data_IF_989700116092
#
_entry.id   IF_989700116092
#
_cell.length_a   1.000
_cell.length_b   1.000
_cell.length_c   1.000
_cell.angle_alpha   90.00
_cell.angle_beta   90.00
_cell.angle_gamma   90.00
#
_symmetry.space_group_name_H-M   'P 1'
#
loop_
_entity.id
_entity.type
_entity.pdbx_description
1 polymer ?
#
# COMPACT_ATOMS: atom_id res chain seq x y z
N UNK A 1 31.08 16.72 -35.36
CA UNK A 1 31.89 15.52 -33.91
C UNK A 1 30.55 15.70 -32.95
N UNK A 2 30.03 15.30 -32.97
CA UNK A 2 28.23 15.79 -31.56
C UNK A 2 28.40 14.80 -30.57
N UNK A 3 28.57 16.11 -29.61
CA UNK A 3 28.59 15.45 -28.56
C UNK A 3 28.05 14.39 -27.42
N UNK A 4 28.30 13.33 -26.97
CA UNK A 4 27.44 12.24 -26.90
C UNK A 4 26.18 13.08 -25.97
N UNK A 5 25.04 12.45 -26.61
CA UNK A 5 24.34 13.18 -25.89
C UNK A 5 23.88 11.95 -24.09
N UNK A 6 24.54 13.04 -23.41
CA UNK A 6 24.47 12.54 -21.73
C UNK A 6 23.35 11.65 -21.52
N UNK A 7 22.97 10.62 -21.56
CA UNK A 7 22.04 9.71 -21.62
C UNK A 7 20.92 10.97 -19.90
N UNK A 8 20.16 11.08 -20.10
CA UNK A 8 19.31 12.00 -19.19
C UNK A 8 18.90 11.48 -17.95
N UNK A 9 18.69 9.84 -18.07
CA UNK A 9 19.04 8.69 -17.19
C UNK A 9 19.76 9.23 -16.07
N UNK A 10 21.08 9.01 -16.60
CA UNK A 10 22.55 9.41 -15.92
C UNK A 10 22.73 10.07 -15.43
N UNK A 11 22.13 11.56 -16.45
CA UNK A 11 22.44 13.13 -15.77
C UNK A 11 21.34 13.48 -14.54
N UNK A 12 20.39 13.19 -14.30
CA UNK A 12 19.31 13.26 -13.22
C UNK A 12 19.60 12.33 -12.25
N UNK A 13 20.07 10.84 -12.21
CA UNK A 13 20.63 10.60 -11.27
C UNK A 13 21.38 10.96 -10.16
N UNK A 14 22.21 12.13 -10.66
CA UNK A 14 22.99 12.24 -9.74
C UNK A 14 22.47 13.72 -9.03
N UNK A 15 21.02 14.10 -9.32
CA UNK A 15 20.59 14.94 -8.78
C UNK A 15 19.82 14.79 -7.65
N UNK A 16 19.47 13.18 -7.43
CA UNK A 16 18.48 12.40 -7.02
C UNK A 16 18.79 11.75 -5.59
N UNK A 17 18.02 12.13 -4.51
CA UNK A 17 18.24 11.63 -2.87
C UNK A 17 17.74 10.36 -3.04
N UNK A 18 18.32 9.41 -1.94
CA UNK A 18 17.54 8.19 -1.46
C UNK A 18 15.91 8.16 -1.32
N UNK A 19 15.73 9.58 -1.04
CA UNK A 19 14.36 9.92 -0.67
C UNK A 19 13.21 9.73 -1.84
N UNK A 20 13.98 10.66 -3.06
CA UNK A 20 12.97 10.83 -3.81
C UNK A 20 13.02 9.72 -4.92
N UNK A 21 13.88 8.43 -4.95
CA UNK A 21 14.29 7.41 -5.26
C UNK A 21 12.86 6.17 -4.75
N UNK A 22 13.00 6.49 -3.37
CA UNK A 22 11.45 6.11 -2.69
C UNK A 22 10.24 6.64 -3.29
N UNK A 23 10.12 7.98 -3.26
CA UNK A 23 8.50 8.52 -3.81
C UNK A 23 8.96 7.89 -5.17
N UNK A 24 9.93 7.96 -6.34
CA UNK A 24 10.03 7.51 -7.43
C UNK A 24 9.06 5.93 -7.63
N UNK A 25 10.25 4.94 -6.45
CA UNK A 25 9.45 3.80 -6.65
C UNK A 25 7.87 4.02 -6.45
N UNK A 26 7.43 4.28 -5.53
CA UNK A 26 5.99 4.31 -4.88
C UNK A 26 5.31 4.69 -6.01
N UNK A 27 5.33 6.04 -6.61
CA UNK A 27 4.56 6.51 -7.97
C UNK A 27 4.95 5.59 -9.06
N UNK A 28 5.85 4.82 -9.01
CA UNK A 28 5.85 3.46 -9.80
C UNK A 28 4.47 2.24 -9.44
N UNK A 29 4.61 2.15 -8.52
CA UNK A 29 4.19 1.19 -7.88
C UNK A 29 2.49 1.33 -7.35
N UNK A 30 2.30 2.38 -7.26
CA UNK A 30 1.23 2.95 -6.48
C UNK A 30 0.87 4.26 -7.22
N UNK A 31 0.94 4.70 -8.35
CA UNK A 31 0.71 5.38 -9.46
C UNK A 31 0.49 6.81 -8.74
N UNK A 32 -0.24 7.41 -7.73
CA UNK A 32 -0.54 8.81 -7.53
C UNK A 32 -0.53 8.72 -6.17
N UNK A 33 -0.58 9.68 -5.42
CA UNK A 33 -0.28 10.43 -4.11
C UNK A 33 -0.24 12.01 -4.56
N UNK A 34 -0.77 12.45 -2.78
CA UNK A 34 -1.24 14.01 -2.94
C UNK A 34 0.08 14.53 -2.40
N UNK A 35 0.14 15.99 -2.85
CA UNK A 35 1.35 16.60 -1.86
C UNK A 35 1.39 16.30 -0.45
N UNK A 36 0.55 16.44 0.47
CA UNK A 36 0.57 16.03 1.32
C UNK A 36 0.53 14.85 2.18
N UNK A 37 0.35 13.72 1.45
CA UNK A 37 0.82 12.10 1.45
C UNK A 37 2.16 12.25 1.39
N UNK A 38 3.08 12.62 0.15
CA UNK A 38 3.69 12.84 0.11
C UNK A 38 4.94 13.84 1.56
N UNK A 39 4.47 15.07 1.78
CA UNK A 39 5.13 15.02 2.73
C UNK A 39 5.02 14.49 4.01
N UNK A 40 3.68 14.10 4.49
CA UNK A 40 3.82 13.26 6.14
C UNK A 40 4.51 11.76 5.77
N UNK A 41 4.85 11.30 4.82
CA UNK A 41 5.39 9.92 4.63
C UNK A 41 7.01 10.56 4.71
N UNK A 42 7.22 11.45 4.08
CA UNK A 42 9.02 11.40 3.43
C UNK A 42 9.58 13.04 4.01
N UNK A 43 9.10 13.65 4.71
CA UNK A 43 9.74 14.84 4.78
C UNK A 43 8.89 15.48 5.61
N UNK A 44 10.16 16.65 6.36
CA UNK A 44 9.61 17.37 8.10
C UNK A 44 8.61 17.90 7.58
N UNK A 45 7.93 18.45 6.59
CA UNK A 45 7.38 19.55 6.42
C UNK A 45 6.86 19.44 5.15
N UNK A 46 5.56 20.21 5.10
CA UNK A 46 5.00 20.17 4.08
C UNK A 46 5.72 21.59 2.99
N UNK A 47 6.02 22.57 3.54
CA UNK A 47 6.88 23.64 2.63
C UNK A 47 8.14 22.83 1.95
N UNK A 48 9.03 21.94 3.22
CA UNK A 48 10.06 21.69 2.22
C UNK A 48 9.94 20.74 1.54
N UNK A 49 8.26 19.94 1.50
CA UNK A 49 7.94 18.71 0.57
C UNK A 49 7.54 19.25 -0.86
N UNK A 50 6.64 20.39 -0.61
CA UNK A 50 6.98 21.21 -2.00
C UNK A 50 7.93 21.94 -2.75
N UNK A 51 8.87 22.45 -2.06
CA UNK A 51 9.92 23.08 -2.60
C UNK A 51 10.81 21.48 -3.08
N UNK A 52 10.90 20.67 -2.72
CA UNK A 52 11.48 19.60 -3.51
C UNK A 52 10.39 19.00 -4.44
N UNK A 53 9.63 19.30 -4.37
CA UNK A 53 8.57 18.46 -5.33
C UNK A 53 8.46 19.45 -6.55
N UNK A 54 8.28 20.53 -6.46
CA UNK A 54 8.83 21.70 -7.67
C UNK A 54 10.46 21.46 -8.75
N UNK A 55 11.16 21.01 -8.12
CA UNK A 55 12.37 20.79 -8.44
C UNK A 55 12.24 19.61 -9.22
N UNK A 56 11.83 18.28 -8.55
CA UNK A 56 11.55 17.58 -9.47
C UNK A 56 11.00 17.07 -10.48
N UNK A 57 9.64 17.92 -10.51
CA UNK A 57 9.07 18.63 -11.67
C UNK A 57 9.89 19.04 -13.03
N UNK A 58 10.68 20.03 -12.38
CA UNK A 58 11.53 20.67 -13.55
C UNK A 58 12.08 19.85 -14.02
N UNK A 59 12.83 18.75 -13.48
CA UNK A 59 13.86 17.46 -13.67
C UNK A 59 13.07 16.60 -14.32
N UNK A 60 11.58 17.03 -14.58
CA UNK A 60 10.72 16.02 -15.46
C UNK A 60 11.00 14.37 -14.88
N UNK A 61 10.76 14.21 -13.65
CA UNK A 61 10.98 12.51 -13.11
C UNK A 61 9.35 12.79 -12.57
N UNK A 62 8.96 13.79 -12.17
CA UNK A 62 7.43 13.26 -11.53
C UNK A 62 6.99 14.63 -12.75
N UNK A 63 5.38 14.42 -12.95
CA UNK A 63 4.11 15.60 -12.90
C UNK A 63 2.94 15.41 -12.13
N UNK A 64 2.77 16.52 -12.51
CA UNK A 64 1.02 16.71 -11.42
C UNK A 64 0.26 16.81 -12.25
N UNK A 65 -1.42 16.55 -11.40
CA UNK A 65 -2.24 17.54 -11.75
C UNK A 65 -3.22 17.80 -10.64
N UNK A 66 -4.28 18.49 -10.73
CA UNK A 66 -5.70 19.13 -9.86
C UNK A 66 -6.24 18.56 -10.72
N UNK A 67 -7.33 17.31 -9.80
CA UNK A 67 -8.30 17.45 -10.02
C UNK A 67 -9.85 18.84 -9.90
N UNK A 68 -10.24 19.07 -10.25
CA UNK A 68 -11.60 19.89 -10.23
C UNK A 68 -12.73 20.09 -9.61
N UNK A 69 -12.61 21.22 -8.80
CA UNK A 69 -13.50 21.32 -7.37
C UNK A 69 -14.63 21.86 -8.00
N UNK A 70 -15.91 21.55 -8.75
CA UNK A 70 -17.20 21.96 -8.84
C UNK A 70 -18.14 23.32 -7.82
N UNK A 71 -17.46 23.24 -6.96
CA UNK A 71 -17.86 23.57 -5.33
C UNK A 71 -16.74 24.90 -4.96
N UNK A 72 -15.77 25.13 -5.59
CA UNK A 72 -14.50 26.12 -5.42
C UNK A 72 -13.63 25.75 -4.28
N UNK A 73 -12.21 26.76 -4.33
CA UNK A 73 -11.31 25.70 -3.90
C UNK A 73 -10.41 24.96 -4.67
N UNK A 74 -8.98 24.62 -3.81
CA UNK A 74 -8.17 23.63 -4.48
C UNK A 74 -7.93 22.39 -3.96
N UNK A 75 -8.13 21.37 -4.87
CA UNK A 75 -7.88 19.79 -4.27
C UNK A 75 -5.99 20.26 -4.01
N UNK A 76 -5.56 19.61 -3.14
CA UNK A 76 -3.81 19.22 -3.34
C UNK A 76 -3.42 19.05 -4.83
N UNK A 77 -2.22 19.45 -4.87
CA UNK A 77 -1.75 18.55 -5.92
C UNK A 77 -1.62 17.01 -6.18
N UNK A 78 -1.68 16.23 -7.00
CA UNK A 78 -1.80 14.87 -6.99
C UNK A 78 -0.52 14.75 -7.99
N UNK A 79 0.60 14.06 -7.37
CA UNK A 79 1.72 13.67 -8.42
C UNK A 79 1.55 12.50 -8.45
N UNK A 80 2.54 11.77 -10.08
CA UNK A 80 2.61 11.00 -10.92
C UNK A 80 3.76 10.96 -11.30
N UNK A 81 4.07 9.96 -11.60
CA UNK A 81 5.70 9.63 -12.70
C UNK A 81 5.72 10.45 -13.94
N UNK A 82 6.21 11.05 -14.17
CA UNK A 82 6.67 11.62 -15.44
C UNK A 82 7.73 10.74 -16.65
N UNK A 83 7.78 10.83 -18.01
CA UNK A 83 8.45 9.80 -18.62
C UNK A 83 10.19 10.04 -18.20
N UNK A 84 10.96 10.63 -17.81
CA UNK A 84 11.96 10.71 -17.06
C UNK A 84 12.00 9.51 -15.67
N UNK A 85 10.80 9.98 -15.20
CA UNK A 85 10.93 9.11 -13.78
C UNK A 85 10.48 7.37 -13.90
N UNK A 86 9.64 7.23 -15.06
CA UNK A 86 9.80 5.82 -15.24
C UNK A 86 11.28 5.24 -15.58
N UNK A 87 11.74 5.68 -16.57
CA UNK A 87 13.15 5.53 -16.89
C UNK A 87 13.73 5.18 -15.97
N UNK A 88 14.44 5.90 -14.93
CA UNK A 88 14.83 6.42 -14.08
C UNK A 88 14.30 4.73 -13.00
N UNK A 89 13.28 4.02 -13.01
CA UNK A 89 12.36 3.27 -12.06
C UNK A 89 13.21 2.21 -12.62
N UNK A 90 13.11 1.53 -14.47
CA UNK A 90 13.20 0.72 -14.89
C UNK A 90 14.64 0.71 -14.92
N UNK A 91 15.49 1.55 -15.05
CA UNK A 91 16.83 1.34 -15.43
C UNK A 91 17.15 0.85 -13.73
N UNK A 92 16.99 1.73 -12.36
CA UNK A 92 16.62 1.30 -11.21
C UNK A 92 16.57 -0.55 -10.73
N UNK A 93 15.83 -1.11 -11.31
CA UNK A 93 15.31 -2.01 -11.19
C UNK A 93 15.47 -2.98 -12.24
N UNK A 94 16.55 -2.97 -13.04
CA UNK A 94 17.11 -3.50 -14.25
C UNK A 94 16.26 -3.97 -15.07
N UNK A 95 14.78 -3.13 -15.40
CA UNK A 95 13.94 -3.77 -16.15
C UNK A 95 14.21 -3.08 -17.48
N UNK A 96 13.76 -3.81 -18.93
CA UNK A 96 13.44 -2.97 -20.25
C UNK A 96 13.59 -1.60 -19.66
N UNK A 97 13.78 -0.81 -21.31
CA UNK A 97 13.63 0.47 -21.31
C UNK A 97 12.10 1.23 -21.84
N UNK A 98 11.02 1.60 -20.85
CA UNK A 98 9.83 2.23 -20.38
C UNK A 98 9.65 2.17 -21.89
N UNK A 99 8.57 2.44 -22.87
CA UNK A 99 7.55 2.77 -24.22
C UNK A 99 7.77 4.14 -23.86
N UNK A 100 8.13 5.48 -24.58
CA UNK A 100 8.39 6.80 -24.45
C UNK A 100 6.46 7.77 -24.34
N UNK A 101 5.64 7.26 -23.98
CA UNK A 101 4.40 7.35 -23.83
C UNK A 101 3.38 6.55 -22.36
N UNK A 102 4.75 5.84 -22.18
CA UNK A 102 4.14 5.26 -20.77
C UNK A 102 3.93 5.87 -19.75
N UNK A 103 4.49 7.16 -19.17
CA UNK A 103 3.73 7.77 -18.76
C UNK A 103 2.52 8.63 -18.58
N UNK A 104 2.49 9.04 -20.31
CA UNK A 104 1.26 9.56 -20.55
C UNK A 104 0.06 9.20 -20.22
N UNK A 105 -0.22 7.59 -20.45
CA UNK A 105 -1.05 6.74 -20.54
C UNK A 105 -1.13 6.34 -19.38
N UNK A 106 -0.06 6.36 -18.47
CA UNK A 106 -0.85 6.21 -16.76
C UNK A 106 -1.49 7.70 -16.58
N UNK A 107 -0.64 8.47 -16.70
CA UNK A 107 -1.22 9.73 -16.36
C UNK A 107 -2.75 9.98 -16.66
N UNK A 108 -3.22 9.60 -18.14
CA UNK A 108 -4.46 9.60 -18.44
C UNK A 108 -5.80 8.87 -17.85
N UNK A 109 -4.90 7.53 -17.66
CA UNK A 109 -6.14 6.37 -16.89
C UNK A 109 -6.30 7.23 -15.80
N UNK A 110 -5.49 7.68 -15.01
CA UNK A 110 -5.45 8.09 -13.50
C UNK A 110 -6.59 9.44 -13.10
N UNK A 111 -6.43 10.46 -14.15
CA UNK A 111 -7.50 11.66 -14.55
C UNK A 111 -8.45 11.27 -14.50
N UNK A 112 -9.18 10.18 -15.35
CA UNK A 112 -10.56 9.70 -16.13
C UNK A 112 -10.88 8.32 -15.18
N UNK A 113 -10.14 8.54 -13.79
CA UNK A 113 -10.26 6.85 -12.84
C UNK A 113 -11.41 7.56 -12.25
N UNK A 114 -12.98 6.58 -12.67
CA UNK A 114 -13.84 6.70 -11.16
C UNK A 114 -13.38 6.56 -9.33
N UNK A 115 -12.70 5.69 -9.54
CA UNK A 115 -12.28 4.97 -7.92
C UNK A 115 -11.29 5.75 -7.29
N UNK A 116 -10.50 7.03 -8.33
CA UNK A 116 -9.20 7.51 -7.37
C UNK A 116 -9.64 8.07 -5.73
N UNK A 117 -10.56 8.31 -5.61
CA UNK A 117 -10.62 8.27 -4.02
C UNK A 117 -10.27 7.40 -3.12
N UNK A 118 -11.04 6.10 -3.85
CA UNK A 118 -10.55 4.47 -3.08
C UNK A 118 -9.10 4.69 -2.71
N UNK A 119 -7.88 4.71 -4.56
CA UNK A 119 -7.10 4.54 -4.74
C UNK A 119 -5.98 5.79 -3.88
N UNK A 120 -6.52 6.81 -3.47
CA UNK A 120 -5.93 7.78 -2.08
C UNK A 120 -5.59 7.48 -0.95
N UNK A 121 -7.38 6.74 -0.51
CA UNK A 121 -7.85 6.19 0.68
C UNK A 121 -6.65 5.08 1.23
N UNK A 122 -6.45 4.08 0.03
CA UNK A 122 -5.52 3.10 0.04
C UNK A 122 -3.91 3.34 0.53
N UNK A 123 -3.96 4.41 -0.47
CA UNK A 123 -2.04 4.86 -0.15
C UNK A 123 -2.27 5.55 0.67
N UNK A 124 -3.26 6.48 1.44
CA UNK A 124 -3.01 7.34 2.63
C UNK A 124 -2.78 6.25 3.97
N UNK A 125 -3.39 4.71 4.03
CA UNK A 125 -3.30 3.81 4.86
C UNK A 125 -1.77 3.21 4.96
N UNK A 126 -1.18 3.37 4.06
CA UNK A 126 0.26 3.13 4.17
C UNK A 126 1.26 4.29 4.29
N UNK A 127 0.90 5.41 3.66
CA UNK A 127 1.29 6.73 3.69
C UNK A 127 1.41 7.17 4.95
N UNK A 128 0.54 6.92 6.19
CA UNK A 128 0.10 6.69 7.75
C UNK A 128 1.15 5.87 8.55
N UNK A 129 1.08 5.01 8.05
CA UNK A 129 2.57 3.46 8.57
C UNK A 129 3.95 3.91 8.08
N UNK A 130 4.14 4.91 6.83
CA UNK A 130 5.32 5.26 6.55
C UNK A 130 5.75 6.46 7.12
N UNK A 131 4.63 7.09 7.71
CA UNK A 131 4.75 8.55 8.31
C UNK A 131 5.09 8.05 9.66
N UNK A 132 4.74 7.50 10.32
CA UNK A 132 4.79 6.87 11.72
C UNK A 132 6.06 5.90 11.78
N UNK A 133 6.79 5.59 10.95
CA UNK A 133 8.18 4.92 11.02
C UNK A 133 8.92 5.94 10.78
N UNK A 134 8.49 6.95 10.59
CA UNK A 134 9.76 7.98 9.70
C UNK A 134 10.08 8.77 11.82
N UNK A 135 9.14 9.06 12.53
CA UNK A 135 9.10 9.25 13.67
C UNK A 135 9.42 8.27 14.64
N UNK A 136 9.32 7.40 14.56
CA UNK A 136 9.64 6.04 15.41
C UNK A 136 10.64 4.81 15.12
N UNK A 137 12.02 5.24 15.58
CA UNK A 137 13.31 4.33 15.12
C UNK A 137 13.15 2.99 15.22
N UNK A 138 12.41 2.52 15.88
CA UNK A 138 12.32 0.66 16.35
C UNK A 138 10.66 0.90 15.08
N UNK A 139 10.21 1.45 14.26
CA UNK A 139 9.44 0.92 13.22
C UNK A 139 9.85 0.90 11.78
N UNK A 140 9.26 0.10 11.23
CA UNK A 140 9.56 0.06 9.93
C UNK A 140 8.44 -0.54 9.07
N UNK A 141 7.96 0.29 7.29
CA UNK A 141 7.24 -0.15 6.62
C UNK A 141 8.22 -0.79 5.55
N UNK A 142 8.89 -1.74 6.29
CA UNK A 142 9.24 -2.82 4.57
C UNK A 142 9.22 -2.81 3.74
N UNK A 143 8.01 -3.60 3.60
CA UNK A 143 7.48 -3.63 2.41
C UNK A 143 5.84 -3.31 1.64
N UNK A 144 6.21 -2.39 0.80
CA UNK A 144 4.60 -2.15 0.27
C UNK A 144 3.83 -2.57 -1.09
N UNK A 145 3.28 -3.32 -1.20
CA UNK A 145 2.78 -4.13 -2.79
C UNK A 145 1.38 -3.63 -2.74
N UNK A 146 1.31 -3.25 -4.51
CA UNK A 146 -0.16 -3.03 -4.75
C UNK A 146 -0.08 -3.91 -5.12
N UNK A 147 -2.20 -4.02 -5.35
CA UNK A 147 -3.14 -4.64 -5.88
C UNK A 147 -2.21 -5.83 -6.88
N UNK A 148 -1.92 -5.23 -7.98
CA UNK A 148 -1.07 -5.89 -9.07
C UNK A 148 -0.29 -7.01 -8.99
N UNK A 149 0.62 -6.65 -7.71
CA UNK A 149 1.52 -7.52 -7.28
C UNK A 149 1.25 -8.62 -6.53
N UNK A 150 0.12 -8.62 -5.97
CA UNK A 150 -0.56 -9.42 -5.22
C UNK A 150 -1.57 -10.70 -5.96
N UNK A 151 -1.46 -10.48 -7.18
CA UNK A 151 -2.14 -11.59 -8.26
C UNK A 151 -1.25 -12.59 -8.42
N UNK A 152 -0.35 -13.29 -8.32
CA UNK A 152 0.74 -13.68 -8.60
C UNK A 152 1.38 -14.74 -6.74
N UNK A 153 1.12 -15.63 -6.80
CA UNK A 153 1.30 -16.31 -6.00
C UNK A 153 2.77 -16.16 -5.10
N UNK A 154 3.40 -16.58 -6.52
CA UNK A 154 4.96 -16.96 -5.84
C UNK A 154 5.66 -15.44 -4.60
N UNK A 155 5.78 -14.37 -4.81
CA UNK A 155 5.98 -13.46 -3.94
C UNK A 155 5.49 -13.88 -2.07
N UNK A 156 4.49 -14.70 -2.17
CA UNK A 156 4.46 -14.79 -1.05
C UNK A 156 5.02 -16.66 -0.56
N UNK A 157 5.08 -17.19 -1.14
CA UNK A 157 5.19 -18.43 -1.43
C UNK A 157 6.96 -18.56 -0.47
N UNK A 158 7.06 -20.10 -0.07
CA UNK A 158 8.23 -20.04 0.78
C UNK A 158 9.22 -20.44 -0.46
N UNK A 159 10.46 -20.08 -0.24
CA UNK A 159 12.07 -20.92 -1.22
C UNK A 159 11.88 -21.74 -1.16
N UNK A 160 11.21 -23.29 -0.57
CA UNK A 160 11.14 -24.39 -0.72
C UNK A 160 9.84 -25.31 -0.95
N UNK A 161 9.10 -23.94 -1.37
CA UNK A 161 7.49 -24.71 -1.62
C UNK A 161 7.73 -25.48 -2.92
N UNK A 162 6.77 -26.63 -2.99
CA UNK A 162 7.02 -27.57 -4.18
C UNK A 162 6.59 -26.62 -5.65
N UNK A 163 6.68 -27.41 -6.81
CA UNK A 163 6.64 -26.47 -7.94
C UNK A 163 4.95 -26.32 -8.28
N UNK A 164 4.18 -27.18 -7.88
CA UNK A 164 3.00 -27.88 -8.33
C UNK A 164 2.60 -26.49 -7.83
N UNK A 165 2.61 -25.83 -6.48
CA UNK A 165 2.42 -24.24 -5.74
C UNK A 165 2.54 -23.20 -6.28
N UNK A 166 3.34 -23.19 -7.40
CA UNK A 166 3.81 -22.25 -8.15
C UNK A 166 2.72 -21.81 -9.30
N UNK A 167 1.96 -22.99 -9.96
CA UNK A 167 0.67 -22.48 -10.64
C UNK A 167 -0.24 -22.10 -10.22
N UNK A 168 -0.31 -21.88 -9.20
CA UNK A 168 -1.68 -21.01 -7.73
C UNK A 168 -1.74 -19.80 -8.42
N UNK A 169 -2.80 -19.22 -9.12
CA UNK A 169 -3.53 -18.07 -9.07
C UNK A 169 -4.47 -17.39 -8.20
N UNK A 170 -3.99 -16.99 -7.25
CA UNK A 170 -4.40 -16.48 -6.37
C UNK A 170 -6.32 -15.58 -6.58
N UNK A 171 -7.44 -15.82 -5.89
CA UNK A 171 -8.23 -15.39 -6.63
C UNK A 171 -8.41 -14.03 -5.92
N UNK A 172 -8.10 -13.34 -5.04
CA UNK A 172 -7.75 -12.34 -3.90
C UNK A 172 -7.70 -11.05 -4.88
N UNK A 173 -7.96 -10.00 -4.49
CA UNK A 173 -7.84 -8.64 -4.92
C UNK A 173 -7.84 -7.39 -3.72
N UNK A 174 -5.98 -7.88 -2.92
CA UNK A 174 -6.17 -7.36 -2.05
C UNK A 174 -6.19 -5.49 -2.46
N UNK A 175 -6.53 -4.35 -1.81
CA UNK A 175 -6.46 -2.93 -1.74
C UNK A 175 -4.15 -2.99 -1.77
N UNK A 176 -4.19 -3.65 -0.98
CA UNK A 176 -2.64 -3.51 -0.55
C UNK A 176 -1.72 -4.80 0.44
N UNK A 177 -0.34 -5.09 -0.02
CA UNK A 177 -0.22 -5.87 1.34
C UNK A 177 1.15 -5.25 1.82
N UNK A 178 1.86 -5.18 2.77
CA UNK A 178 2.90 -5.42 3.36
C UNK A 178 3.61 -5.66 4.58
N UNK A 179 4.70 -5.30 4.60
CA UNK A 179 5.20 -6.29 5.79
C UNK A 179 5.33 -5.09 6.63
N UNK A 180 4.99 -4.91 8.22
CA UNK A 180 5.69 -4.28 9.07
C UNK A 180 5.88 -4.41 9.89
N UNK A 181 7.41 -3.87 10.66
CA UNK A 181 8.21 -4.29 11.03
C UNK A 181 8.18 -3.12 12.75
N UNK A 182 8.21 -3.84 13.51
CA UNK A 182 8.65 -2.85 15.03
C UNK A 182 9.07 -3.48 15.91
N UNK A 183 9.71 -2.92 16.68
CA UNK A 183 11.00 -3.52 17.69
C UNK A 183 11.33 -5.18 17.60
N UNK A 184 11.55 -4.88 16.19
CA UNK A 184 12.34 -6.58 15.28
C UNK A 184 11.01 -7.57 15.29
N UNK A 185 9.91 -7.20 15.41
CA UNK A 185 8.68 -8.05 14.83
C UNK A 185 8.26 -7.54 13.92
N UNK A 186 7.77 -9.01 13.25
CA UNK A 186 7.25 -8.84 11.73
C UNK A 186 5.97 -8.87 11.38
N UNK A 187 4.91 -8.07 11.12
CA UNK A 187 3.60 -8.54 10.71
C UNK A 187 3.67 -8.67 9.07
N UNK A 188 3.10 -9.87 8.25
CA UNK A 188 2.95 -9.97 7.13
C UNK A 188 1.16 -9.41 7.20
N UNK A 189 1.18 -8.58 6.47
CA UNK A 189 -0.48 -8.31 6.41
C UNK A 189 -0.87 -8.48 5.09
N UNK A 190 -2.21 -8.56 4.26
CA UNK A 190 -3.07 -7.86 3.80
C UNK A 190 -4.01 -6.73 4.21
N UNK A 191 -4.36 -6.05 3.62
CA UNK A 191 -5.49 -4.34 3.72
C UNK A 191 -6.44 -4.62 2.24
N UNK A 192 -7.37 -4.29 3.40
CA UNK A 192 -8.87 -3.86 2.11
C UNK A 192 -9.38 -2.84 3.07
N UNK A 193 -8.88 -1.51 1.73
CA UNK A 193 -9.42 -0.35 1.97
C UNK A 193 -11.07 -0.25 1.99
N UNK A 194 -11.98 -0.20 2.74
CA UNK A 194 -13.42 0.04 2.55
C UNK A 194 -13.52 1.77 2.65
N UNK A 195 -14.87 2.04 1.39
CA UNK A 195 -15.05 3.28 1.31
C UNK A 195 -16.21 3.71 2.02
N UNK A 196 -17.25 2.26 2.66
CA UNK A 196 -18.74 2.44 2.82
C UNK A 196 -19.42 1.94 1.57
N UNK A 197 -18.87 2.13 0.60
CA UNK A 197 -19.61 2.15 -1.09
C UNK A 197 -20.00 0.15 -1.40
N UNK A 198 -19.09 -0.59 -0.78
CA UNK A 198 -19.38 -1.68 -0.82
C UNK A 198 -20.45 -2.81 0.14
N UNK A 199 -21.10 -3.64 -0.32
CA UNK A 199 -21.97 -3.94 0.56
C UNK A 199 -21.13 -5.32 1.96
N UNK A 200 -21.42 -5.34 2.95
CA UNK A 200 -20.64 -6.03 3.92
C UNK A 200 -20.86 -7.48 3.37
N UNK A 201 -21.39 -8.03 3.39
CA UNK A 201 -21.41 -9.33 2.46
C UNK A 201 -20.65 -9.59 1.34
N UNK A 202 -20.09 -8.79 0.60
CA UNK A 202 -19.05 -9.04 -0.32
C UNK A 202 -17.70 -8.72 0.26
N UNK A 203 -17.80 -7.92 1.62
CA UNK A 203 -16.98 -7.51 2.32
C UNK A 203 -15.88 -9.22 2.84
N UNK A 204 -17.49 -10.15 3.70
CA UNK A 204 -17.07 -11.34 4.27
C UNK A 204 -16.82 -12.30 3.02
N UNK A 205 -17.35 -12.07 2.01
CA UNK A 205 -16.96 -13.45 0.74
C UNK A 205 -15.62 -13.30 0.26
N UNK A 206 -14.71 -11.94 0.39
CA UNK A 206 -13.74 -12.14 0.33
C UNK A 206 -13.01 -12.64 1.21
N UNK A 207 -13.47 -13.19 1.99
CA UNK A 207 -12.56 -14.07 3.36
C UNK A 207 -12.27 -15.48 2.49
N UNK A 208 -13.01 -15.62 2.05
CA UNK A 208 -13.09 -16.93 1.04
C UNK A 208 -11.60 -17.00 0.16
N UNK A 209 -11.52 -16.13 -0.55
CA UNK A 209 -10.24 -16.21 -1.20
C UNK A 209 -9.01 -15.94 -0.33
N UNK A 210 -9.08 -15.46 0.56
CA UNK A 210 -7.87 -15.41 1.67
C UNK A 210 -7.79 -16.99 2.04
N UNK A 211 -8.70 -17.64 2.62
CA UNK A 211 -8.54 -18.73 2.81
C UNK A 211 -7.88 -19.95 2.14
N UNK A 212 -8.40 -20.15 0.54
CA UNK A 212 -7.60 -20.65 -0.40
C UNK A 212 -6.03 -20.52 -0.73
N UNK A 213 -5.83 -18.59 -0.72
CA UNK A 213 -4.33 -18.41 -0.52
C UNK A 213 -3.81 -19.19 0.33
N UNK A 214 -4.24 -19.05 1.25
CA UNK A 214 -3.42 -19.32 3.38
C UNK A 214 -3.40 -20.60 2.76
N UNK A 215 -4.52 -21.84 2.34
CA UNK A 215 -4.34 -22.91 2.47
C UNK A 215 -3.31 -23.58 1.75
N UNK A 216 -3.09 -22.84 0.16
CA UNK A 216 -2.19 -22.99 -0.55
C UNK A 216 -0.97 -22.80 -0.68
N UNK A 217 -0.40 -21.55 0.21
CA UNK A 217 0.87 -21.12 0.73
C UNK A 217 1.54 -21.75 1.73
N UNK A 218 0.58 -22.28 2.64
CA UNK A 218 0.84 -22.87 4.16
C UNK A 218 1.10 -22.07 5.30
N UNK A 219 0.41 -20.96 5.29
CA UNK A 219 0.50 -19.67 5.91
C UNK A 219 -0.71 -18.95 6.50
N UNK A 220 -0.76 -18.36 7.20
CA UNK A 220 -1.87 -17.86 7.77
C UNK A 220 -1.34 -16.11 8.06
N UNK A 221 -1.85 -15.15 7.58
CA UNK A 221 -1.67 -13.58 7.98
C UNK A 221 -3.19 -13.06 8.30
N UNK A 222 -3.02 -11.78 9.00
CA UNK A 222 -3.93 -10.94 9.39
C UNK A 222 -4.27 -10.00 7.97
N UNK A 223 -5.43 -10.31 7.83
CA UNK A 223 -6.51 -9.93 6.82
C UNK A 223 -7.07 -8.31 7.23
N UNK A 224 -6.46 -7.07 7.37
CA UNK A 224 -6.88 -5.80 8.05
C UNK A 224 -8.07 -5.01 7.08
N UNK A 225 -9.05 -5.16 7.22
CA UNK A 225 -10.18 -4.23 7.45
C UNK A 225 -10.46 -2.83 7.58
N UNK A 226 -9.90 -2.04 6.82
CA UNK A 226 -9.78 -0.35 7.35
C UNK A 226 -10.88 0.05 6.87
N UNK A 227 -12.08 0.40 7.75
CA UNK A 227 -13.21 0.96 7.54
C UNK A 227 -13.53 2.13 7.77
N UNK A 228 -14.48 2.88 6.81
CA UNK A 228 -14.40 4.73 7.02
C UNK A 228 -15.37 4.93 8.68
N UNK A 229 -15.78 3.76 9.21
CA UNK A 229 -16.54 3.93 10.23
C UNK A 229 -16.42 3.02 11.48
N UNK A 230 -16.80 3.50 12.87
CA UNK A 230 -17.17 2.42 13.91
C UNK A 230 -18.23 1.89 13.93
N UNK A 231 -19.18 2.29 13.36
CA UNK A 231 -20.61 2.06 12.87
C UNK A 231 -20.62 0.91 12.07
N UNK A 232 -19.85 0.69 11.06
CA UNK A 232 -19.74 -0.11 9.80
C UNK A 232 -18.83 -0.87 10.60
N UNK A 233 -17.73 -0.71 11.07
CA UNK A 233 -16.86 -1.76 11.60
C UNK A 233 -17.80 -2.84 12.63
N UNK A 234 -18.62 -2.11 13.47
CA UNK A 234 -19.42 -2.64 14.45
C UNK A 234 -20.59 -3.60 13.91
N UNK A 235 -20.96 -3.28 12.90
CA UNK A 235 -21.40 -4.50 11.67
C UNK A 235 -20.90 -5.26 11.21
N UNK A 236 -19.83 -5.11 10.45
CA UNK A 236 -18.98 -6.03 10.02
C UNK A 236 -18.59 -7.46 10.90
N UNK A 237 -18.50 -6.69 12.12
CA UNK A 237 -18.12 -7.63 12.91
C UNK A 237 -18.90 -8.44 13.42
N UNK A 238 -20.33 -8.11 13.70
CA UNK A 238 -21.65 -8.55 14.08
C UNK A 238 -21.42 -9.96 12.72
N UNK A 239 -21.55 -9.63 11.89
CA UNK A 239 -21.60 -10.71 10.78
C UNK A 239 -20.65 -11.70 10.87
N UNK A 240 -19.05 -11.47 11.32
CA UNK A 240 -17.68 -12.33 10.98
C UNK A 240 -17.99 -12.76 12.74
N UNK A 241 -18.83 -12.78 13.49
CA UNK A 241 -18.93 -13.34 14.45
C UNK A 241 -19.31 -14.94 14.66
N UNK A 242 -20.17 -15.03 13.49
CA UNK A 242 -20.71 -16.69 13.48
C UNK A 242 -19.64 -17.15 12.60
N UNK A 243 -18.72 -16.79 11.53
CA UNK A 243 -17.87 -17.47 10.59
C UNK A 243 -16.69 -17.72 10.99
N UNK A 244 -16.32 -18.88 10.80
CA UNK A 244 -14.81 -19.80 11.78
C UNK A 244 -13.95 -18.51 10.81
N UNK A 245 -13.63 -18.36 9.59
CA UNK A 245 -13.20 -17.37 8.30
C UNK A 245 -12.71 -15.89 9.11
N UNK A 246 -14.04 -15.18 10.47
CA UNK A 246 -13.93 -14.36 10.96
C UNK A 246 -12.22 -14.36 11.75
N UNK A 247 -11.60 -15.07 12.01
CA UNK A 247 -10.28 -15.21 12.93
C UNK A 247 -9.42 -14.63 12.29
N UNK A 248 -9.22 -14.59 11.01
CA UNK A 248 -8.04 -14.22 10.33
C UNK A 248 -8.18 -12.30 10.06
N UNK A 249 -9.86 -12.20 9.95
CA UNK A 249 -10.08 -10.77 10.06
C UNK A 249 -9.70 -10.18 11.18
N UNK A 250 -8.82 -9.37 10.89
CA UNK A 250 -8.74 -7.42 11.86
C UNK A 250 -9.56 -6.45 11.29
N UNK A 251 -10.09 -6.03 11.96
CA UNK A 251 -10.89 -4.34 11.73
C UNK A 251 -10.57 -3.29 12.50
N UNK A 252 -10.41 -2.32 12.06
CA UNK A 252 -10.33 -0.85 12.26
C UNK A 252 -10.88 0.16 12.22
N UNK A 253 -11.18 1.03 12.88
CA UNK A 253 -11.83 2.63 11.63
C UNK A 253 -11.34 3.61 11.95
N UNK A 254 -11.67 4.30 10.74
CA UNK A 254 -11.03 5.61 10.65
C UNK A 254 -11.43 7.02 11.24
N UNK A 255 -12.52 6.80 11.33
CA UNK A 255 -13.56 7.73 12.33
C UNK A 255 -12.88 7.95 13.56
N UNK A 256 -12.74 6.49 14.04
CA UNK A 256 -12.53 5.93 15.79
C UNK A 256 -10.71 6.84 15.31
N UNK A 257 -9.48 6.31 14.66
CA UNK A 257 -8.40 7.07 14.70
C UNK A 257 -8.06 8.19 14.92
N UNK A 258 -8.93 8.91 13.83
CA UNK A 258 -8.88 10.04 13.30
C UNK A 258 -9.18 11.06 14.69
N UNK A 259 -10.22 10.90 15.18
CA UNK A 259 -10.82 11.35 16.55
C UNK A 259 -9.31 11.27 17.78
N UNK A 260 -8.92 9.88 17.84
CA UNK A 260 -7.76 9.66 19.20
C UNK A 260 -6.45 10.27 18.70
N UNK A 261 -6.51 10.55 17.53
CA UNK A 261 -5.33 10.96 16.85
C UNK A 261 -4.02 10.06 16.43
N UNK A 262 -4.38 9.05 16.34
CA UNK A 262 -3.71 7.92 16.05
C UNK A 262 -4.12 7.16 14.67
N UNK A 263 -2.11 6.89 14.27
CA UNK A 263 -2.03 6.05 13.26
C UNK A 263 -2.53 4.58 12.96
N UNK A 264 -2.61 3.73 11.99
CA UNK A 264 -2.68 3.19 11.59
C UNK A 264 -1.64 1.59 12.12
N UNK A 265 -0.33 2.57 13.03
CA UNK A 265 0.47 1.03 13.45
C UNK A 265 0.02 1.11 14.93
N UNK A 266 -0.81 2.01 15.55
CA UNK A 266 -1.31 2.03 16.95
C UNK A 266 -2.37 1.44 17.19
N UNK A 267 -2.91 1.61 18.27
CA UNK A 267 -3.81 0.81 19.21
C UNK A 267 -5.57 0.66 18.33
N UNK A 268 -5.58 0.74 17.25
CA UNK A 268 -6.97 1.04 16.81
C UNK A 268 -7.19 -0.10 16.08
N UNK A 269 -6.68 -1.66 15.87
CA UNK A 269 -7.44 -2.77 15.65
C UNK A 269 -8.05 -4.04 16.75
N UNK A 270 -8.60 -3.96 16.03
CA UNK A 270 -9.70 -5.33 16.88
C UNK A 270 -9.78 -7.12 16.09
N UNK A 271 -9.51 -7.72 16.80
CA UNK A 271 -9.88 -9.27 16.06
C UNK A 271 -11.43 -9.41 16.50
N UNK A 272 -11.88 -10.30 15.65
CA UNK A 272 -13.15 -10.75 15.55
C UNK A 272 -13.88 -11.34 16.65
N UNK A 273 -13.13 -12.50 17.08
CA UNK A 273 -12.96 -13.09 18.32
C UNK A 273 -12.56 -13.19 19.35
N UNK A 274 -12.16 -11.80 19.41
CA UNK A 274 -11.29 -11.16 20.73
C UNK A 274 -12.35 -10.50 22.20
N UNK A 275 -11.93 -10.34 22.97
CA UNK A 275 -12.02 -8.90 24.00
C UNK A 275 -12.43 -7.80 23.80
N UNK A 276 -12.57 -7.86 22.86
CA UNK A 276 -12.52 -6.29 22.35
C UNK A 276 -11.84 -5.09 22.44
N UNK A 277 -10.76 -5.46 23.04
CA UNK A 277 -9.66 -4.86 22.90
C UNK A 277 -8.75 -4.58 21.87
N UNK A 278 -8.62 -2.84 21.75
CA UNK A 278 -7.61 -2.31 20.89
C UNK A 278 -6.49 -2.53 20.91
N UNK A 279 -5.66 -3.30 19.45
CA UNK A 279 -4.19 -3.58 19.63
C UNK A 279 -3.67 -2.68 18.60
N UNK A 280 -2.73 -2.53 18.89
CA UNK A 280 -1.17 -2.57 18.02
C UNK A 280 -1.18 -3.05 16.99
N UNK A 281 -0.51 -2.28 15.70
CA UNK A 281 -0.08 -3.56 14.52
C UNK A 281 0.55 -4.52 14.74
N UNK A 282 1.71 -4.15 15.57
CA UNK A 282 2.65 -5.15 16.14
C UNK A 282 2.47 -6.21 17.15
N UNK A 283 1.08 -6.00 17.78
CA UNK A 283 0.04 -6.83 18.64
C UNK A 283 -0.64 -7.75 17.61
N UNK A 284 -0.64 -7.85 16.20
CA UNK A 284 -1.30 -8.88 15.48
C UNK A 284 -0.09 -10.01 14.42
N UNK A 285 1.09 -9.72 15.35
CA UNK A 285 2.42 -10.79 15.14
C UNK A 285 1.43 -11.89 15.56
N UNK A 286 0.69 -12.36 16.94
CA UNK A 286 0.19 -13.28 17.23
C UNK A 286 -0.57 -14.42 16.45
N UNK A 287 -1.40 -13.36 15.55
CA UNK A 287 -2.28 -13.87 13.94
C UNK A 287 -1.20 -14.51 13.29
N UNK A 288 0.34 -14.12 12.99
CA UNK A 288 0.98 -14.90 11.99
C UNK A 288 1.26 -16.18 11.89
N UNK A 289 0.66 -16.91 11.27
CA UNK A 289 1.02 -19.15 11.24
C UNK A 289 1.63 -18.54 10.21
N UNK A 290 3.29 -18.76 10.17
CA UNK A 290 4.01 -19.59 9.36
C UNK A 290 4.17 -21.67 9.62
N UNK A 291 3.44 -21.85 9.20
CA UNK A 291 3.38 -23.78 9.60
C UNK A 291 4.57 -23.84 8.52
N UNK A 292 5.38 -24.26 9.25
CA UNK A 292 6.48 -25.29 8.61
C UNK A 292 5.29 -27.05 7.95
N UNK A 293 5.87 -27.02 6.55
CA UNK A 293 5.14 -28.70 6.43
C UNK A 293 5.50 -29.54 7.09
N UNK A 294 4.73 -29.95 8.45
CA UNK A 294 5.31 -31.51 8.85
C UNK A 294 5.24 -31.83 7.29
N UNK A 295 6.77 -32.55 7.53
CA UNK A 295 6.81 -33.63 6.14
C UNK A 295 5.94 -34.89 6.47
N UNK A 296 5.73 -35.22 5.26
CA UNK A 296 5.16 -36.45 5.22
C UNK A 296 6.21 -37.66 5.21
N UNK A 297 5.73 -37.96 6.41
CA UNK A 297 6.15 -39.65 7.11
C UNK A 297 5.42 -40.31 6.42
#
# INVERSE_FOLDING_TARGET
MGLPITDPVLRVQSQLTDRDHTLLGWLADHGVLTSFQIAHALFPSTDYAQDRLRKLAVLGVVDRFRPQKPDGGSYPYHYVLAQLGVEVVAAQRGEDPPRKDTARRRRWHLTNRANLPHKLGTNQFFIDLAGYARTHPDAELRLWWPESACRTVGPFMRPDAPTVTHAFQPRIRPDGYALWVEHGVTVPMFVEYDTGTEKLGVLVDKLHGYHDLFAAIGRGWPVLFWLHSADRERHLRSWLADIRLGAIAVTGARDHATQAGLSPAEAVWTTVHGDGRRLRLVDLARLVVDRALAGAT
#
